data_IF_434317929649
#
_entry.id   IF_434317929649
#
_cell.length_a   1.000
_cell.length_b   1.000
_cell.length_c   1.000
_cell.angle_alpha   90.00
_cell.angle_beta   90.00
_cell.angle_gamma   90.00
#
_symmetry.space_group_name_H-M   'P 1'
#
loop_
_entity.id
_entity.type
_entity.pdbx_description
1 polymer ?
#
# COMPACT_ATOMS: atom_id res chain seq x y z
N UNK A 1 -10.51 9.02 -26.32
CA UNK A 1 -9.26 9.36 -25.37
C UNK A 1 -8.55 8.76 -24.94
N UNK A 2 -7.12 8.82 -24.86
CA UNK A 2 -5.44 8.04 -24.33
C UNK A 2 -6.43 8.28 -22.54
N UNK A 3 -6.61 6.82 -22.17
CA UNK A 3 -6.54 7.31 -20.80
C UNK A 3 -5.35 7.27 -19.94
N UNK A 4 -5.58 8.11 -18.99
CA UNK A 4 -4.25 9.04 -17.95
C UNK A 4 -3.89 7.54 -17.83
N UNK A 5 -2.23 7.49 -17.32
CA UNK A 5 -1.55 6.21 -17.08
C UNK A 5 -1.87 6.37 -15.50
N UNK A 6 -1.50 5.10 -14.64
CA UNK A 6 -1.65 5.19 -13.08
C UNK A 6 -0.54 5.45 -12.21
N UNK A 7 0.58 5.87 -12.96
CA UNK A 7 1.80 6.56 -12.72
C UNK A 7 1.13 7.94 -12.82
N UNK A 8 0.72 8.44 -13.62
CA UNK A 8 0.47 10.16 -13.45
C UNK A 8 -0.70 10.12 -12.43
N UNK A 9 -1.64 9.46 -12.44
CA UNK A 9 -2.72 9.71 -11.68
C UNK A 9 -2.01 9.66 -9.99
N UNK A 10 -1.04 8.71 -10.00
CA UNK A 10 -0.27 8.88 -8.46
C UNK A 10 0.50 10.08 -8.27
N UNK A 11 1.08 10.45 -9.31
CA UNK A 11 1.24 11.88 -9.32
C UNK A 11 0.80 13.31 -8.74
N UNK A 12 -0.64 13.13 -9.40
CA UNK A 12 -1.37 13.66 -9.80
C UNK A 12 -2.31 13.96 -8.16
N UNK A 13 -2.32 12.82 -7.67
CA UNK A 13 -2.80 12.96 -5.90
C UNK A 13 -1.87 13.21 -5.10
N UNK A 14 -0.80 13.27 -4.89
CA UNK A 14 0.54 13.60 -4.89
C UNK A 14 1.02 15.10 -4.42
N UNK A 15 -0.03 15.59 -5.62
CA UNK A 15 -0.04 17.03 -5.98
C UNK A 15 -0.75 17.75 -5.35
N UNK A 16 -1.95 16.89 -5.27
CA UNK A 16 -3.29 17.55 -4.70
C UNK A 16 -3.17 17.52 -3.49
N UNK A 17 -2.87 16.88 -2.50
CA UNK A 17 -2.92 16.51 -0.81
C UNK A 17 -1.40 16.30 -0.61
N UNK A 18 -1.34 17.21 0.39
CA UNK A 18 0.11 16.66 0.89
C UNK A 18 0.06 17.15 2.68
N UNK A 19 0.39 16.09 3.56
CA UNK A 19 0.83 14.42 3.10
C UNK A 19 0.05 14.19 2.20
N UNK A 20 -0.11 13.65 1.33
CA UNK A 20 -0.97 12.74 0.38
C UNK A 20 -1.07 11.41 1.49
N UNK A 21 -2.75 10.90 2.31
CA UNK A 21 -3.06 9.85 2.43
C UNK A 21 -3.19 8.76 2.16
N UNK A 22 -2.56 7.57 2.07
CA UNK A 22 -2.75 6.19 1.20
C UNK A 22 -3.08 5.36 2.13
N UNK A 23 -4.52 4.93 2.13
CA UNK A 23 -5.29 4.04 3.06
C UNK A 23 -5.33 3.00 2.21
N UNK A 24 -4.83 1.77 3.07
CA UNK A 24 -4.43 0.19 2.99
C UNK A 24 -6.22 -0.35 2.78
N UNK A 25 -5.97 -1.04 1.58
CA UNK A 25 -7.31 -1.78 0.85
C UNK A 25 -6.79 -3.52 0.48
N UNK A 26 -7.43 -4.20 1.23
CA UNK A 26 -6.92 -5.58 1.31
C UNK A 26 -8.32 -6.44 0.20
N UNK A 27 -8.77 -5.75 -0.28
CA UNK A 27 -9.60 -6.41 -1.81
C UNK A 27 -10.70 -5.15 -1.70
N UNK A 28 -10.99 -5.45 -3.44
CA UNK A 28 -11.88 -4.48 -4.17
C UNK A 28 -13.27 -3.58 -3.35
N UNK A 29 -13.99 -4.37 -2.63
CA UNK A 29 -14.72 -3.55 -1.74
C UNK A 29 -14.47 -2.82 -0.45
N UNK A 30 -13.44 -2.90 -0.08
CA UNK A 30 -12.11 -2.07 0.86
C UNK A 30 -11.56 -0.71 0.32
N UNK A 31 -11.05 -0.67 -1.04
CA UNK A 31 -10.95 0.12 -2.50
C UNK A 31 -11.99 1.43 -2.17
N UNK A 32 -13.12 0.73 -2.66
CA UNK A 32 -14.46 0.85 -2.90
C UNK A 32 -14.88 2.47 -1.19
N UNK A 33 -14.57 1.50 -0.27
CA UNK A 33 -15.00 2.24 1.10
C UNK A 33 -13.94 3.59 1.43
N UNK A 34 -12.85 2.96 0.69
CA UNK A 34 -11.57 4.05 0.96
C UNK A 34 -11.95 5.57 -0.11
N UNK A 35 -11.98 5.35 -1.34
CA UNK A 35 -12.57 6.34 -2.10
C UNK A 35 -13.98 7.10 -1.83
N UNK A 36 -15.29 6.59 -1.19
CA UNK A 36 -16.05 6.88 -0.80
C UNK A 36 -15.88 7.86 0.54
N UNK A 37 -14.57 7.41 1.32
CA UNK A 37 -14.12 8.44 2.52
C UNK A 37 -12.78 9.46 2.03
N UNK A 38 -13.09 9.74 0.95
CA UNK A 38 -12.01 10.88 0.34
C UNK A 38 -10.48 10.47 -0.12
N UNK A 39 -10.29 9.39 0.11
CA UNK A 39 -9.03 9.26 -0.24
C UNK A 39 -8.79 9.31 -1.43
N UNK A 40 -7.37 9.62 -1.77
CA UNK A 40 -6.64 9.76 -3.23
C UNK A 40 -5.80 9.07 -3.76
N UNK A 41 -5.34 7.67 -2.97
CA UNK A 41 -4.38 7.08 -3.02
C UNK A 41 -4.91 5.90 -2.22
N UNK A 42 -4.76 4.82 -2.49
CA UNK A 42 -4.63 3.48 -1.52
C UNK A 42 -3.35 2.57 -1.99
N UNK A 43 -2.99 1.78 -1.00
CA UNK A 43 -2.04 0.96 -0.85
C UNK A 43 -2.63 -0.70 -0.73
N UNK A 44 -1.55 -1.63 -1.26
CA UNK A 44 -2.01 -3.19 -1.29
C UNK A 44 -0.89 -3.86 -0.56
N UNK A 45 -0.66 -4.10 0.57
CA UNK A 45 0.30 -4.12 1.46
C UNK A 45 0.88 -6.09 1.21
N UNK A 46 1.91 -6.61 0.50
CA UNK A 46 1.98 -7.63 1.26
C UNK A 46 1.69 -8.61 2.17
N UNK A 47 1.61 -8.02 3.77
CA UNK A 47 1.28 -8.60 4.81
C UNK A 47 -0.04 -8.41 4.49
N UNK A 48 -1.05 -7.78 3.60
CA UNK A 48 -2.21 -7.71 3.58
C UNK A 48 -2.76 -8.86 2.68
N UNK A 49 -2.49 -9.28 1.45
CA UNK A 49 -2.45 -10.28 0.97
C UNK A 49 -2.37 -11.73 1.35
N UNK A 50 -1.34 -11.60 1.95
CA UNK A 50 -0.56 -13.20 3.42
C UNK A 50 -1.86 -13.17 4.17
N UNK A 51 -1.90 -12.16 4.88
CA UNK A 51 -3.16 -12.37 5.71
C UNK A 51 -4.81 -12.65 5.25
N UNK A 52 -5.29 -11.28 4.51
CA UNK A 52 -7.02 -11.51 4.06
C UNK A 52 -6.82 -12.40 3.12
N UNK A 53 -5.96 -12.53 1.83
CA UNK A 53 -6.62 -14.01 0.87
C UNK A 53 -6.04 -15.10 0.76
N UNK A 54 -5.12 -15.08 2.07
CA UNK A 54 -4.59 -16.30 2.10
C UNK A 54 -4.40 -16.87 3.84
N UNK A 55 -4.66 -16.32 4.73
CA UNK A 55 -4.71 -16.77 6.11
C UNK A 55 -3.28 -17.06 6.40
N UNK A 56 -2.34 -16.60 6.06
CA UNK A 56 -1.00 -16.86 5.98
C UNK A 56 0.11 -15.17 6.66
N UNK A 57 0.89 -15.76 7.94
CA UNK A 57 1.42 -14.62 8.03
C UNK A 57 2.64 -14.07 6.88
N UNK A 58 3.06 -13.02 7.08
CA UNK A 58 3.92 -11.90 6.92
C UNK A 58 5.42 -12.43 6.66
N UNK A 59 5.50 -13.75 6.19
CA UNK A 59 7.19 -13.68 6.00
C UNK A 59 7.72 -13.96 4.40
N UNK A 60 7.10 -13.43 3.73
CA UNK A 60 7.42 -13.01 2.17
C UNK A 60 6.82 -14.28 1.63
N UNK A 61 5.72 -15.00 1.58
CA UNK A 61 5.32 -16.16 1.27
C UNK A 61 4.00 -16.13 0.27
N UNK A 62 4.02 -14.78 -0.04
CA UNK A 62 3.20 -14.70 -1.50
C UNK A 62 3.92 -14.61 -2.52
N UNK A 63 3.30 -14.87 -3.80
CA UNK A 63 4.51 -14.82 -4.96
C UNK A 63 3.85 -13.46 -5.57
N UNK A 64 4.42 -13.08 -6.90
CA UNK A 64 4.06 -11.70 -7.46
C UNK A 64 2.55 -12.35 -8.17
N UNK A 65 2.52 -13.15 -8.46
CA UNK A 65 1.17 -13.91 -9.37
C UNK A 65 0.35 -13.75 -8.33
N UNK A 66 0.30 -13.69 -7.01
CA UNK A 66 -0.88 -13.81 -5.80
C UNK A 66 -1.00 -12.41 -5.01
N UNK A 67 -0.22 -11.30 -5.75
CA UNK A 67 0.11 -9.68 -5.54
C UNK A 67 -0.44 -9.49 -6.40
N UNK A 68 -0.51 -9.59 -7.90
CA UNK A 68 -1.01 -9.22 -9.28
C UNK A 68 -2.75 -9.52 -8.66
N UNK A 69 -3.49 -10.56 -8.48
CA UNK A 69 -4.41 -10.87 -8.86
C UNK A 69 -4.91 -10.29 -7.86
N UNK A 70 -4.78 -9.25 -6.62
CA UNK A 70 -5.76 -8.76 -5.72
C UNK A 70 -5.07 -7.05 -6.41
N UNK A 71 -4.35 -7.08 -7.19
CA UNK A 71 -3.86 -5.82 -7.36
C UNK A 71 -5.41 -5.38 -8.52
N UNK A 72 -5.21 -6.40 -9.84
CA UNK A 72 -6.54 -6.33 -10.96
C UNK A 72 -7.75 -5.94 -10.08
N UNK A 73 -8.07 -6.85 -9.20
CA UNK A 73 -9.49 -6.82 -8.52
C UNK A 73 -9.65 -5.47 -7.75
N UNK A 74 -8.65 -4.79 -7.08
CA UNK A 74 -9.03 -3.13 -6.49
C UNK A 74 -8.52 -2.42 -7.67
N UNK A 75 -8.18 -2.62 -8.70
CA UNK A 75 -7.86 -1.27 -9.75
C UNK A 75 -8.85 -1.63 -11.12
N UNK A 76 -9.82 -2.71 -10.95
CA UNK A 76 -10.96 -2.79 -11.74
C UNK A 76 -11.81 -2.46 -10.74
N UNK A 77 -12.10 -2.02 -10.25
CA UNK A 77 -13.40 -1.10 -8.58
C UNK A 77 -12.94 -0.13 -8.78
N UNK A 78 -11.71 0.46 -8.56
CA UNK A 78 -11.74 2.35 -8.66
C UNK A 78 -10.71 2.60 -9.66
N UNK A 79 -10.55 4.09 -9.86
CA UNK A 79 -9.83 4.84 -10.68
C UNK A 79 -8.54 5.37 -9.31
N UNK A 80 -8.83 5.22 -8.39
CA UNK A 80 -7.62 5.33 -7.58
C UNK A 80 -6.71 5.05 -7.56
N UNK A 81 -5.32 5.37 -7.68
CA UNK A 81 -4.00 5.18 -7.89
C UNK A 81 -3.21 4.47 -6.61
N UNK A 82 -2.89 2.76 -7.29
CA UNK A 82 -2.46 1.95 -6.10
C UNK A 82 -0.86 1.81 -5.80
N UNK A 83 -0.76 2.30 -4.54
CA UNK A 83 0.79 1.76 -4.24
C UNK A 83 0.78 0.30 -3.99
N UNK A 84 1.59 -0.29 -3.84
CA UNK A 84 2.03 -2.08 -3.82
C UNK A 84 3.54 -1.88 -3.12
N UNK A 85 3.40 -3.05 -1.93
CA UNK A 85 4.52 -3.82 -1.63
C UNK A 85 4.88 -4.84 -2.53
N UNK A 86 5.94 -4.96 -3.25
CA UNK A 86 6.37 -5.45 -4.10
C UNK A 86 7.69 -6.22 -3.06
N UNK A 87 7.55 -6.64 -1.77
CA UNK A 87 8.63 -7.14 -0.72
C UNK A 87 9.80 -6.69 -1.39
N UNK A 88 10.69 -7.83 -1.41
CA UNK A 88 12.21 -7.75 -2.24
C UNK A 88 12.30 -7.67 -3.59
N UNK A 89 10.95 -7.69 -4.34
CA UNK A 89 10.89 -7.80 -6.08
C UNK A 89 11.02 -9.26 -5.99
N UNK A 90 10.70 -10.50 -5.75
CA UNK A 90 10.57 -11.53 -6.02
C UNK A 90 11.30 -12.26 -6.85
N UNK A 91 12.92 -11.97 -6.35
CA UNK A 91 14.36 -12.80 -7.32
C UNK A 91 15.25 -12.16 -7.54
N UNK A 92 16.05 -12.14 -8.12
CA UNK A 92 17.06 -11.31 -8.96
C UNK A 92 16.87 -10.20 -10.10
N UNK A 93 17.59 -9.46 -10.96
CA UNK A 93 17.60 -8.24 -11.73
C UNK A 93 16.03 -8.30 -12.86
N UNK A 94 16.65 -9.68 -13.47
CA UNK A 94 15.44 -9.89 -14.20
C UNK A 94 14.10 -10.45 -13.83
N UNK A 95 14.02 -10.78 -12.61
CA UNK A 95 12.35 -11.15 -12.02
C UNK A 95 12.23 -9.37 -11.69
N UNK A 96 13.12 -8.53 -11.04
CA UNK A 96 12.59 -7.31 -10.35
C UNK A 96 11.84 -6.84 -11.12
N UNK A 97 12.51 -6.82 -12.76
CA UNK A 97 12.57 -5.93 -13.83
C UNK A 97 11.08 -6.80 -14.92
N UNK A 98 10.90 -7.70 -14.66
CA UNK A 98 9.05 -8.34 -14.91
C UNK A 98 8.26 -7.94 -14.03
N UNK A 99 8.96 -8.10 -12.46
CA UNK A 99 7.67 -7.72 -11.27
C UNK A 99 7.11 -6.55 -11.87
N UNK A 100 8.10 -5.51 -11.70
CA UNK A 100 7.43 -3.96 -12.44
C UNK A 100 6.80 -4.09 -13.60
N UNK A 101 7.04 -4.62 -14.43
CA UNK A 101 6.17 -4.85 -15.52
C UNK A 101 4.77 -4.96 -15.73
N UNK A 102 4.45 -6.41 -14.37
CA UNK A 102 3.36 -7.44 -14.49
C UNK A 102 2.50 -6.41 -13.80
N UNK A 103 3.12 -5.88 -12.74
CA UNK A 103 2.32 -4.44 -11.47
C UNK A 103 1.86 -3.61 -12.61
N UNK A 104 2.57 -2.93 -13.25
CA UNK A 104 2.10 -1.92 -14.03
C UNK A 104 0.98 -2.67 -15.11
N UNK A 105 0.93 -3.86 -15.52
CA UNK A 105 -0.01 -4.35 -16.49
C UNK A 105 -1.22 -4.53 -15.72
N UNK A 106 -1.34 -5.07 -14.51
CA UNK A 106 -1.94 -4.90 -13.56
C UNK A 106 -2.97 -3.65 -13.11
N UNK A 107 -2.11 -2.48 -13.34
CA UNK A 107 -3.16 -1.41 -13.04
C UNK A 107 -2.83 -0.63 -12.20
N UNK A 108 -1.58 -0.93 -11.15
CA UNK A 108 -0.69 -0.33 -10.21
C UNK A 108 -0.12 1.24 -10.84
N UNK A 109 -0.31 2.21 -10.01
CA UNK A 109 0.60 3.30 -10.26
C UNK A 109 2.29 3.54 -10.04
N UNK A 110 2.15 2.84 -8.69
CA UNK A 110 3.40 2.80 -7.57
C UNK A 110 3.65 1.19 -7.05
N UNK A 111 4.94 0.60 -6.92
CA UNK A 111 5.33 0.00 -5.92
C UNK A 111 6.83 0.67 -5.08
N UNK A 112 6.56 -0.17 -4.12
CA UNK A 112 7.77 -0.02 -3.03
C UNK A 112 8.58 -1.31 -3.06
N UNK A 113 9.97 -1.36 -2.91
CA UNK A 113 10.80 -2.75 -2.73
C UNK A 113 11.63 -2.17 -1.56
N UNK A 114 11.87 -3.24 -0.82
CA UNK A 114 12.76 -2.94 0.16
C UNK A 114 14.35 -3.77 0.04
N UNK A 115 14.86 -3.12 1.30
CA UNK A 115 16.73 -3.86 1.33
C UNK A 115 16.65 -4.56 2.61
N UNK A 116 15.77 -5.65 2.58
CA UNK A 116 15.68 -6.89 3.66
C UNK A 116 16.24 -7.92 2.54
N UNK A 117 17.14 -9.07 3.11
CA UNK A 117 17.55 -10.14 2.39
C UNK A 117 15.95 -10.67 1.97
N UNK A 118 16.19 -11.77 1.30
CA UNK A 118 14.91 -12.57 0.83
C UNK A 118 14.07 -13.40 1.99
N UNK A 119 14.52 -13.17 3.02
CA UNK A 119 13.65 -14.11 3.71
C UNK A 119 12.97 -12.96 5.28
N UNK A 120 12.38 -12.26 4.20
CA UNK A 120 12.23 -10.70 5.25
C UNK A 120 11.22 -11.26 6.39
N UNK A 121 11.55 -10.08 6.99
CA UNK A 121 10.71 -9.72 8.41
C UNK A 121 9.70 -8.84 8.29
N UNK A 122 8.37 -8.60 8.69
CA UNK A 122 7.58 -7.37 9.09
C UNK A 122 8.82 -5.79 9.98
N UNK A 123 8.40 -5.00 9.17
CA UNK A 123 9.63 -4.01 9.56
C UNK A 123 9.43 -3.14 10.80
N UNK A 124 8.31 -3.58 11.39
CA UNK A 124 8.48 -3.62 13.09
C UNK A 124 8.40 -4.38 13.66
N UNK A 125 9.36 -5.32 13.36
CA UNK A 125 10.05 -7.05 14.26
C UNK A 125 11.12 -6.63 14.18
N UNK A 126 11.94 -7.37 15.19
CA UNK A 126 12.92 -7.39 15.45
C UNK A 126 13.73 -8.44 14.58
N UNK A 127 14.87 -8.44 14.46
CA UNK A 127 15.90 -9.74 13.96
C UNK A 127 15.40 -9.13 11.95
N UNK A 128 15.67 -8.46 11.92
CA UNK A 128 15.71 -7.91 10.26
C UNK A 128 17.12 -7.57 9.84
N UNK A 129 17.24 -8.41 8.50
CA UNK A 129 18.35 -8.53 8.10
C UNK A 129 18.30 -7.59 6.70
N UNK A 130 19.63 -6.80 6.51
CA UNK A 130 19.76 -5.89 5.63
C UNK A 130 20.70 -6.19 4.64
N UNK A 131 20.24 -6.12 3.09
CA UNK A 131 21.80 -6.38 2.10
C UNK A 131 22.51 -5.38 2.13
N UNK A 132 23.13 -5.29 1.34
CA UNK A 132 24.14 -4.38 1.09
C UNK A 132 23.37 -3.61 0.45
N UNK A 133 24.09 -1.85 0.54
CA UNK A 133 23.73 -0.70 -0.50
C UNK A 133 24.02 -0.69 -1.38
N UNK A 134 24.42 -1.64 -2.18
CA UNK A 134 25.29 -1.98 -3.79
C UNK A 134 24.27 -2.74 -4.42
N UNK A 135 23.96 -3.72 -3.49
CA UNK A 135 22.61 -5.43 -3.84
C UNK A 135 21.05 -4.22 -4.10
N UNK A 136 21.09 -3.37 -3.05
CA UNK A 136 19.73 -2.73 -3.07
C UNK A 136 19.62 -1.35 -4.37
N UNK A 137 20.75 -1.10 -4.64
CA UNK A 137 20.45 -0.15 -5.52
C UNK A 137 20.68 -0.66 -6.80
N UNK A 138 21.29 -2.16 -7.08
CA UNK A 138 21.13 -2.96 -8.35
C UNK A 138 19.37 -3.27 -8.49
N UNK A 139 19.07 -4.36 -7.11
CA UNK A 139 17.59 -3.78 -7.36
C UNK A 139 16.70 -2.93 -7.62
N UNK A 140 17.16 -1.86 -7.69
CA UNK A 140 16.46 -0.10 -8.11
C UNK A 140 16.28 0.36 -9.43
N UNK A 141 17.89 0.14 -9.90
CA UNK A 141 18.49 0.01 -11.57
C UNK A 141 17.42 -0.75 -12.17
N UNK A 142 17.25 -2.74 -11.74
CA UNK A 142 16.55 -3.84 -12.42
C UNK A 142 15.29 -2.76 -12.23
N UNK A 143 14.32 -2.00 -11.38
CA UNK A 143 13.05 -1.70 -11.08
C UNK A 143 12.71 -0.82 -12.12
N UNK A 144 13.90 0.12 -12.18
CA UNK A 144 13.46 1.34 -13.33
C UNK A 144 14.15 0.83 -14.55
N UNK A 145 14.68 -0.20 -14.95
CA UNK A 145 14.71 -1.07 -16.61
C UNK A 145 13.25 -1.31 -16.77
N UNK A 146 12.81 -2.36 -16.00
CA UNK A 146 11.84 -2.91 -16.00
C UNK A 146 10.63 -1.98 -16.13
N UNK A 147 10.48 -0.13 -16.03
CA UNK A 147 8.91 0.70 -16.16
C UNK A 147 8.93 0.67 -17.19
N UNK A 148 7.80 0.22 -18.12
CA UNK A 148 7.14 0.58 -19.34
C UNK A 148 6.20 2.18 -19.17
N UNK A 149 5.48 1.85 -18.02
CA UNK A 149 4.70 3.59 -17.79
C UNK A 149 6.25 4.78 -17.17
N UNK A 150 6.00 5.89 -17.98
CA UNK A 150 7.53 6.94 -17.90
C UNK A 150 7.09 6.96 -16.14
N UNK A 151 5.69 7.24 -15.88
CA UNK A 151 5.51 7.90 -14.52
C UNK A 151 5.15 6.86 -13.47
N UNK A 152 5.59 6.25 -14.01
CA UNK A 152 5.59 4.58 -12.41
C UNK A 152 6.29 4.85 -11.57
N UNK A 153 5.52 5.18 -10.90
CA UNK A 153 6.34 5.09 -9.00
C UNK A 153 7.25 4.02 -8.73
N UNK A 154 8.74 4.09 -8.41
CA UNK A 154 9.55 2.89 -8.24
C UNK A 154 10.00 3.99 -7.08
N UNK A 155 9.99 3.41 -6.07
CA UNK A 155 9.61 3.80 -4.41
C UNK A 155 10.85 3.29 -3.25
N UNK A 156 11.80 3.26 -2.71
CA UNK A 156 12.92 2.38 -2.23
C UNK A 156 12.37 2.38 -0.44
N UNK A 157 12.12 1.62 -0.09
CA UNK A 157 12.14 1.06 1.23
C UNK A 157 13.48 1.09 1.62
N UNK A 158 13.85 1.70 2.97
CA UNK A 158 14.91 1.16 3.76
C UNK A 158 14.27 0.77 5.08
N UNK A 159 14.96 -0.42 5.47
CA UNK A 159 14.73 -1.14 7.28
C UNK A 159 15.67 -0.42 7.69
N UNK A 160 16.84 0.50 6.99
CA UNK A 160 18.81 0.33 8.14
C UNK A 160 17.97 1.23 9.09
N UNK A 161 16.91 2.00 9.51
CA UNK A 161 16.60 2.64 10.85
C UNK A 161 16.53 1.97 12.01
N UNK A 162 15.83 0.56 11.46
CA UNK A 162 15.85 -0.08 13.20
C UNK A 162 17.11 -1.20 13.07
N UNK A 163 17.87 -1.02 12.23
CA UNK A 163 19.06 -2.40 12.45
C UNK A 163 20.67 -1.54 12.36
N UNK A 164 20.75 -0.34 11.69
CA UNK A 164 22.02 0.29 11.43
C UNK A 164 21.83 1.70 11.76
N UNK A 165 20.87 1.99 12.42
CA UNK A 165 20.27 3.25 12.55
C UNK A 165 20.47 4.54 11.42
N UNK A 166 19.84 5.87 12.39
CA UNK A 166 19.19 6.57 11.58
C UNK A 166 19.91 7.53 10.49
N UNK A 167 21.61 7.43 10.80
CA UNK A 167 22.34 8.09 9.54
C UNK A 167 22.67 7.13 8.44
N UNK A 168 22.50 6.02 8.61
CA UNK A 168 22.63 4.74 7.65
C UNK A 168 21.45 4.76 6.88
N UNK A 169 20.76 5.06 7.86
CA UNK A 169 19.59 5.03 6.47
C UNK A 169 19.19 6.14 5.62
N UNK A 170 19.54 7.62 6.39
CA UNK A 170 19.81 8.65 5.38
C UNK A 170 20.75 8.15 4.15
N UNK A 171 21.87 7.64 4.45
CA UNK A 171 22.92 7.34 3.87
C UNK A 171 22.69 6.30 2.48
N UNK A 172 21.95 5.24 2.82
CA UNK A 172 21.13 4.50 2.01
C UNK A 172 20.24 5.07 1.15
N UNK A 173 19.14 5.95 2.01
CA UNK A 173 18.45 6.46 1.00
C UNK A 173 19.10 7.49 -0.74
N UNK A 174 19.95 8.02 0.24
CA UNK A 174 20.53 8.65 -0.54
C UNK A 174 21.01 8.27 -1.93
N UNK A 175 21.62 6.86 -1.56
CA UNK A 175 22.11 5.90 -2.56
C UNK A 175 21.00 5.30 -3.69
N UNK A 176 20.31 5.45 -2.60
CA UNK A 176 18.71 4.57 -3.69
C UNK A 176 18.15 5.82 -4.33
N UNK A 177 18.02 6.73 -4.70
CA UNK A 177 18.19 8.02 -4.94
C UNK A 177 18.55 7.77 -6.09
N UNK A 178 20.09 7.91 -6.06
CA UNK A 178 20.96 8.10 -6.89
C UNK A 178 21.25 7.02 -8.20
N UNK A 179 20.45 6.08 -7.41
CA UNK A 179 20.36 4.72 -8.22
C UNK A 179 18.94 4.60 -8.63
N UNK A 180 17.98 5.79 -8.97
CA UNK A 180 16.44 5.68 -9.95
C UNK A 180 15.53 5.59 -8.89
N UNK A 181 15.94 5.56 -7.19
CA UNK A 181 13.98 5.73 -7.14
C UNK A 181 13.34 7.07 -7.04
N UNK A 182 12.27 6.96 -7.12
CA UNK A 182 11.76 8.47 -7.34
C UNK A 182 11.15 8.71 -5.96
N UNK A 183 10.71 8.25 -4.91
CA UNK A 183 10.80 8.18 -3.60
C UNK A 183 11.25 7.14 -2.73
N UNK A 184 11.23 7.65 -1.03
CA UNK A 184 12.00 6.90 -0.22
C UNK A 184 10.47 6.57 0.88
N UNK A 185 10.43 5.40 0.91
CA UNK A 185 9.79 4.80 2.47
C UNK A 185 11.20 4.68 3.45
N UNK A 186 10.89 5.63 4.62
CA UNK A 186 11.81 5.52 5.32
C UNK A 186 11.13 4.82 6.55
N UNK A 187 11.17 2.88 7.16
CA UNK A 187 10.71 2.44 7.80
C UNK A 187 10.68 2.76 9.18
N UNK A 188 9.57 3.11 10.35
CA UNK A 188 10.12 2.68 11.83
C UNK A 188 10.75 3.74 12.05
N UNK A 189 10.61 5.00 11.69
CA UNK A 189 11.44 6.14 12.31
C UNK A 189 10.36 6.29 13.66
N UNK A 190 10.92 7.12 14.77
CA UNK A 190 10.12 6.69 16.02
C UNK A 190 10.04 8.39 16.53
N UNK A 191 10.61 9.67 15.72
CA UNK A 191 10.11 10.60 16.21
C UNK A 191 10.12 11.37 14.99
N UNK A 192 9.40 12.48 15.19
CA UNK A 192 9.30 13.86 14.59
C UNK A 192 10.91 14.39 13.94
N UNK A 193 11.57 14.73 14.79
CA UNK A 193 13.24 15.33 14.87
C UNK A 193 13.66 14.26 13.35
N UNK A 194 13.50 12.82 13.71
CA UNK A 194 13.83 11.87 12.74
C UNK A 194 13.80 12.04 11.33
N UNK A 195 12.22 11.99 11.43
CA UNK A 195 11.40 12.67 9.89
C UNK A 195 12.13 13.95 9.26
N UNK A 196 11.97 15.17 10.20
CA UNK A 196 13.02 16.60 9.61
C UNK A 196 14.25 16.19 9.35
N UNK A 197 15.07 15.15 9.69
CA UNK A 197 16.53 15.41 9.66
C UNK A 197 16.23 14.16 8.34
N UNK A 198 15.56 13.77 7.98
CA UNK A 198 15.37 12.44 7.31
C UNK A 198 15.34 13.27 5.77
N UNK A 199 13.84 14.25 5.70
CA UNK A 199 13.28 14.93 5.17
C UNK A 199 14.18 16.44 4.55
N UNK A 200 14.60 16.50 5.29
CA UNK A 200 15.79 17.91 4.74
C UNK A 200 17.35 17.03 4.39
N UNK A 201 17.57 15.38 3.99
CA UNK A 201 18.95 15.16 3.74
C UNK A 201 18.03 14.71 2.14
N UNK A 202 17.12 13.86 2.34
CA UNK A 202 16.45 12.89 0.68
C UNK A 202 15.71 14.07 0.15
N UNK A 203 15.86 14.47 -0.71
CA UNK A 203 15.14 15.07 -1.69
C UNK A 203 14.14 14.94 -2.82
N UNK A 204 13.75 14.27 -2.47
CA UNK A 204 12.41 13.29 -3.00
C UNK A 204 11.31 12.71 -2.17
N UNK A 205 9.99 12.62 -2.29
CA UNK A 205 8.95 12.44 -1.66
C UNK A 205 9.19 11.44 -0.42
N UNK A 206 9.15 11.66 1.06
CA UNK A 206 9.36 10.64 1.67
C UNK A 206 7.71 10.26 2.57
N UNK A 207 7.65 9.04 2.78
CA UNK A 207 6.70 8.10 2.96
C UNK A 207 6.82 7.65 4.36
N UNK A 208 5.75 8.22 5.52
CA UNK A 208 5.77 7.96 6.68
C UNK A 208 5.06 6.34 6.93
N UNK A 209 4.85 5.19 7.54
CA UNK A 209 4.60 4.16 7.61
C UNK A 209 3.51 4.43 8.69
N UNK A 210 2.39 4.62 9.19
CA UNK A 210 1.42 5.31 10.80
C UNK A 210 0.53 3.80 10.57
N UNK A 211 1.38 2.88 10.82
CA UNK A 211 0.62 1.44 11.05
C UNK A 211 0.19 1.56 12.97
N UNK A 212 -0.93 0.86 13.32
CA UNK A 212 -1.36 0.67 15.22
C UNK A 212 -0.13 -0.67 14.96
N UNK A 213 0.53 -0.39 16.73
CA UNK A 213 1.29 -1.26 17.50
C UNK A 213 2.15 -1.54 16.78
N UNK A 214 3.06 -0.27 16.27
CA UNK A 214 4.16 0.01 15.41
C UNK A 214 5.04 0.46 16.29
N UNK A 215 6.26 0.80 16.20
CA UNK A 215 7.39 1.70 16.45
C UNK A 215 7.06 2.76 16.38
N UNK A 216 6.52 3.10 14.76
CA UNK A 216 6.20 4.72 15.01
C UNK A 216 5.21 5.32 15.47
N UNK A 217 5.15 5.97 16.50
CA UNK A 217 3.99 6.50 17.03
C UNK A 217 3.03 7.42 15.62
N UNK A 218 1.38 7.26 16.34
CA UNK A 218 0.64 7.33 15.43
C UNK A 218 0.28 9.15 14.82
N UNK A 219 1.49 10.11 14.39
CA UNK A 219 1.25 10.95 14.10
C UNK A 219 0.43 11.54 13.14
N UNK A 220 -0.19 12.33 13.30
CA UNK A 220 -1.39 13.52 12.59
C UNK A 220 -0.48 13.89 11.26
N UNK A 221 -0.99 14.05 10.02
CA UNK A 221 -1.04 14.59 8.71
C UNK A 221 -0.45 15.93 8.85
N UNK A 222 -0.70 16.71 9.91
CA UNK A 222 -0.13 18.45 10.40
C UNK A 222 1.04 18.04 11.05
N UNK A 223 1.43 16.98 11.79
CA UNK A 223 2.63 16.65 12.55
C UNK A 223 3.58 16.06 11.28
N UNK A 224 3.21 15.22 10.45
CA UNK A 224 4.24 14.51 9.54
C UNK A 224 4.19 15.74 8.46
N UNK A 225 3.30 16.59 7.88
CA UNK A 225 3.94 17.83 7.25
C UNK A 225 4.78 18.79 7.51
N UNK A 226 4.73 18.95 8.84
CA UNK A 226 5.67 20.08 9.61
C UNK A 226 6.93 19.14 9.63
N UNK A 227 6.98 18.38 9.90
CA UNK A 227 8.33 17.08 9.59
C UNK A 227 9.14 17.31 8.01
N UNK A 228 7.97 17.47 7.23
CA UNK A 228 8.53 17.50 6.04
C UNK A 228 8.06 15.77 5.22
N UNK A 229 7.40 15.59 5.73
CA UNK A 229 6.79 14.15 4.64
C UNK A 229 5.90 14.46 3.92
N UNK A 230 5.44 13.59 2.77
CA UNK A 230 4.72 13.80 1.86
C UNK A 230 3.66 12.77 1.37
N UNK A 231 4.26 11.60 2.04
CA UNK A 231 2.65 10.59 1.60
C UNK A 231 2.57 10.07 3.97
N UNK A 232 1.59 10.12 4.09
CA UNK A 232 0.81 8.83 5.07
C UNK A 232 0.06 8.14 4.90
N UNK A 233 0.73 6.60 5.01
CA UNK A 233 0.71 5.42 5.29
C UNK A 233 0.03 5.12 6.00
N UNK A 234 -1.57 4.22 5.80
CA UNK A 234 -2.16 3.65 6.78
C UNK A 234 -2.34 2.06 6.44
N UNK A 235 -1.44 1.04 6.55
CA UNK A 235 -1.52 0.42 5.97
C UNK A 235 -2.44 -1.13 5.67
N UNK A 236 -3.11 -1.67 7.40
CA UNK A 236 -3.77 -2.65 7.49
C UNK A 236 -5.31 -1.82 8.53
N UNK A 237 -5.12 -0.34 8.67
CA UNK A 237 -6.43 0.16 9.86
C UNK A 237 -8.02 -0.41 9.84
N UNK A 238 -8.34 -0.26 8.43
CA UNK A 238 -9.42 -0.80 8.10
C UNK A 238 -9.45 -2.44 8.05
N UNK A 239 -8.14 -3.59 8.14
CA UNK A 239 -8.30 -4.67 7.93
C UNK A 239 -8.72 -4.79 9.40
N UNK A 240 -7.42 -4.79 9.92
CA UNK A 240 -7.86 -4.66 11.72
C UNK A 240 -8.89 -4.64 12.11
N UNK A 241 -9.95 -3.23 11.69
CA UNK A 241 -11.38 -2.86 12.29
C UNK A 241 -12.34 -4.16 11.40
N UNK A 242 -12.13 -4.33 10.40
CA UNK A 242 -13.07 -5.44 9.74
C UNK A 242 -12.86 -6.71 10.60
N UNK A 243 -11.16 -7.24 10.76
CA UNK A 243 -11.40 -8.43 11.40
C UNK A 243 -11.96 -8.59 12.94
N UNK A 244 -11.95 -7.48 13.58
CA UNK A 244 -12.12 -7.43 15.52
C UNK A 244 -13.87 -7.75 15.28
N UNK A 245 -14.24 -6.48 14.35
CA UNK A 245 -16.03 -6.61 13.81
C UNK A 245 -16.37 -7.99 13.76
N UNK A 246 -15.91 -9.15 12.58
CA UNK A 246 -16.24 -9.91 12.26
C UNK A 246 -15.58 -11.83 13.47
N UNK A 247 -14.55 -11.11 14.27
CA UNK A 247 -14.48 -11.97 15.25
C UNK A 247 -15.69 -12.07 16.20
N UNK A 248 -15.71 -11.05 16.45
CA UNK A 248 -16.71 -10.53 17.21
C UNK A 248 -18.56 -10.74 16.67
N UNK A 249 -18.88 -10.81 15.61
CA UNK A 249 -20.03 -11.46 14.80
C UNK A 249 -20.24 -12.83 15.03
N UNK A 250 -18.75 -13.53 14.42
CA UNK A 250 -19.18 -14.91 14.80
C UNK A 250 -18.93 -15.42 15.91
N UNK A 251 -18.48 -15.08 16.95
CA UNK A 251 -18.57 -15.24 18.53
C UNK A 251 -19.64 -15.07 19.04
N UNK A 252 -20.93 -13.73 18.82
CA UNK A 252 -22.33 -13.77 18.79
C UNK A 252 -22.57 -15.36 18.20
N UNK A 253 -22.80 -15.08 16.87
CA UNK A 253 -23.69 -16.31 16.28
C UNK A 253 -23.32 -17.57 16.80
N UNK A 254 -21.83 -18.00 17.16
CA UNK A 254 -21.81 -19.58 17.68
C UNK A 254 -22.94 -19.41 18.96
N UNK A 255 -22.51 -18.38 19.88
CA UNK A 255 -23.01 -18.38 21.29
C UNK A 255 -24.45 -18.01 21.33
N UNK A 256 -25.33 -17.59 20.74
CA UNK A 256 -26.56 -17.10 20.46
C UNK A 256 -27.30 -17.51 19.53
N UNK A 257 -26.85 -17.80 18.68
CA UNK A 257 -27.28 -18.77 17.51
C UNK A 257 -27.92 -17.48 16.67
N UNK A 258 -28.14 -16.29 17.11
CA UNK A 258 -28.74 -15.23 15.96
C UNK A 258 -27.21 -14.22 16.05
N UNK A 259 -27.55 -12.97 14.91
CA UNK A 259 -26.95 -12.14 15.26
C UNK A 259 -27.88 -10.54 15.54
N UNK A 260 -28.85 -10.92 16.23
CA UNK A 260 -30.10 -10.16 16.74
C UNK A 260 -29.33 -8.86 17.59
N UNK A 261 -27.79 -9.26 18.35
CA UNK A 261 -27.48 -8.62 19.58
C UNK A 261 -26.13 -7.60 18.97
N UNK A 262 -26.19 -7.85 17.34
CA UNK A 262 -24.51 -7.04 16.69
C UNK A 262 -25.29 -6.57 15.10
N UNK A 263 -26.67 -6.06 14.98
CA UNK A 263 -27.04 -5.40 13.74
C UNK A 263 -26.67 -4.26 13.85
N UNK A 264 -26.72 -3.51 15.30
CA UNK A 264 -25.73 -1.96 15.12
C UNK A 264 -24.44 -1.70 14.78
N UNK A 265 -23.73 -2.85 14.22
CA UNK A 265 -22.25 -2.80 14.07
C UNK A 265 -22.25 -3.05 12.53
N UNK A 266 -23.32 -2.77 12.02
CA UNK A 266 -23.35 -3.83 10.32
C UNK A 266 -23.78 -3.15 9.56
N UNK A 267 -22.91 -3.07 8.63
CA UNK A 267 -23.38 -1.66 7.03
C UNK A 267 -25.63 -2.58 6.77
N UNK A 268 -26.30 -1.63 6.57
CA UNK A 268 -27.35 -2.11 6.34
C UNK A 268 -27.20 -2.34 4.61
N UNK A 269 -27.99 -3.01 4.09
CA UNK A 269 -28.62 -3.13 2.89
C UNK A 269 -28.56 -2.46 1.66
N UNK A 270 -29.00 -1.12 2.28
CA UNK A 270 -29.06 0.03 1.60
C UNK A 270 -27.68 0.52 1.29
N UNK A 271 -26.98 0.80 2.40
CA UNK A 271 -25.41 1.45 2.44
C UNK A 271 -24.90 0.39 1.58
N UNK A 272 -24.76 -0.97 1.88
CA UNK A 272 -24.05 -1.70 0.86
C UNK A 272 -24.16 -1.31 -0.54
N UNK A 273 -25.40 -1.80 -0.84
CA UNK A 273 -25.82 -1.20 -1.88
C UNK A 273 -26.04 0.28 -2.47
N UNK A 274 -25.62 1.00 -2.14
CA UNK A 274 -25.54 2.53 -2.48
C UNK A 274 -24.01 2.41 -2.42
N UNK A 275 -22.48 1.85 -1.69
CA UNK A 275 -21.26 1.51 -2.31
C UNK A 275 -21.21 1.16 -3.79
N UNK A 276 -21.52 -0.41 -4.12
CA UNK A 276 -21.70 -0.99 -5.03
C UNK A 276 -22.41 -0.20 -6.11
N UNK A 277 -23.22 0.75 -6.29
CA UNK A 277 -23.64 0.69 -7.33
C UNK A 277 -25.11 0.35 -8.19
N UNK A 278 -25.32 -0.62 -6.66
CA UNK A 278 -26.54 -1.39 -7.53
C UNK A 278 -27.54 -1.11 -8.17
N UNK A 279 -28.31 -0.34 -7.62
CA UNK A 279 -29.42 0.05 -8.44
C UNK A 279 -29.22 0.97 -9.91
N UNK A 280 -27.91 1.18 -10.37
CA UNK A 280 -27.95 1.33 -11.41
C UNK A 280 -27.56 0.32 -12.69
N UNK A 281 -27.08 -0.75 -11.66
CA UNK A 281 -27.06 -2.24 -12.72
C UNK A 281 -28.42 -2.40 -12.61
N UNK A 282 -29.26 -2.56 -12.12
CA UNK A 282 -30.57 -2.79 -12.23
C UNK A 282 -31.09 -2.17 -13.38
N UNK A 283 -31.26 -1.11 -13.28
CA UNK A 283 -31.26 0.40 -14.14
C UNK A 283 -30.82 -0.21 -15.66
N UNK A 284 -29.62 0.14 -15.80
CA UNK A 284 -29.53 -0.92 -16.78
C UNK A 284 -29.54 -2.70 -17.58
N UNK A 285 -29.73 -2.78 -16.53
CA UNK A 285 -30.57 -4.42 -17.16
C UNK A 285 -31.70 -4.05 -17.69
N UNK A 286 -32.93 -3.35 -16.49
CA UNK A 286 -33.91 -3.02 -17.49
C UNK A 286 -34.28 -2.42 -19.02
N UNK A 287 -33.49 -1.36 -19.02
CA UNK A 287 -32.99 -1.17 -20.05
C UNK A 287 -32.52 -1.43 -21.45
N UNK A 288 -31.66 -2.84 -21.49
CA UNK A 288 -31.16 -3.56 -22.23
C UNK A 288 -32.28 -4.81 -22.57
N UNK A 289 -33.18 -4.88 -21.81
CA UNK A 289 -34.04 -5.83 -21.87
C UNK A 289 -35.66 -5.77 -21.91
N UNK A 290 -35.90 -4.51 -21.87
CA UNK A 290 -37.24 -4.13 -22.35
C UNK A 290 -37.63 -4.37 -23.30
N UNK A 291 -38.52 -5.55 -23.03
CA UNK A 291 -39.40 -5.92 -24.07
C UNK A 291 -40.46 -5.13 -25.35
N UNK A 292 -40.10 -4.99 -25.86
CA UNK A 292 -40.95 -3.56 -26.89
C UNK A 292 -42.39 -4.51 -26.99
#
# INVERSE_FOLDING_TARGET
MTQVSAGVRFWSALAAERPLQVAGAVNAYAALLAERAGFKALYLSGAGVANASFGLPDLGMTSLNDVCEDIRRITGATELPLLVDADTGWGAAFNISRTVQEIIRAGAGALHIEDQVAAKRCGHRPGKELVDAAEMCDRIKAAVDGRSDPKFVIMARTDAHGVEGQQAAVDRALKYVEAGADMIFAEALATLDEYKQFTRAVKVPVLANITEFGKTPLFTTQELGGAGVQLALYPLSAFRAMSEAAERVYGELRKQGTQKGVLDTMQTRAELYDVLGYMDYEKKLDELFKKK
#
